data_IF_909218029161
#
_entry.id   IF_909218029161
#
_cell.length_a   1.000
_cell.length_b   1.000
_cell.length_c   1.000
_cell.angle_alpha   90.00
_cell.angle_beta   90.00
_cell.angle_gamma   90.00
#
_symmetry.space_group_name_H-M   'P 1'
#
loop_
_entity.id
_entity.type
_entity.pdbx_description
1 polymer ?
#
# COMPACT_ATOMS: atom_id res chain seq x y z
N UNK A 1 -3.68 26.52 13.71
CA UNK A 1 -3.21 25.41 13.08
C UNK A 1 -4.15 24.41 12.31
N UNK A 2 -4.38 24.80 10.70
CA UNK A 2 -4.92 23.60 10.01
C UNK A 2 -4.20 22.12 10.51
N UNK A 3 -5.19 21.60 10.61
CA UNK A 3 -5.16 19.94 10.41
C UNK A 3 -3.61 19.43 9.60
N UNK A 4 -3.84 20.09 8.35
CA UNK A 4 -1.91 19.89 7.46
C UNK A 4 -0.87 20.62 8.06
N UNK A 5 -1.16 21.66 8.80
CA UNK A 5 0.31 22.11 9.15
C UNK A 5 0.57 21.25 10.42
N UNK A 6 -0.16 21.02 11.53
CA UNK A 6 0.41 20.11 12.33
C UNK A 6 0.72 18.62 11.99
N UNK A 7 0.27 18.31 10.64
CA UNK A 7 0.66 16.65 10.28
C UNK A 7 1.70 16.86 9.91
N UNK A 8 2.16 18.22 9.14
CA UNK A 8 3.58 18.60 8.29
C UNK A 8 4.69 18.48 9.58
N UNK A 9 4.15 19.17 10.71
CA UNK A 9 5.38 19.64 11.68
C UNK A 9 5.51 18.39 12.60
N UNK A 10 4.50 17.34 12.38
CA UNK A 10 4.86 15.79 13.24
C UNK A 10 5.68 15.16 12.28
N UNK A 11 5.16 14.97 11.17
CA UNK A 11 6.30 13.86 10.35
C UNK A 11 7.65 15.01 9.98
N UNK A 12 8.27 16.01 9.94
CA UNK A 12 9.65 17.13 10.16
C UNK A 12 10.16 16.46 11.54
N UNK A 13 8.91 16.41 12.36
CA UNK A 13 9.74 16.30 14.39
C UNK A 13 10.21 14.68 14.09
N UNK A 14 9.64 13.84 13.55
CA UNK A 14 9.97 11.98 13.21
C UNK A 14 11.09 12.13 12.74
N UNK A 15 11.47 13.02 11.67
CA UNK A 15 12.21 12.37 10.61
C UNK A 15 13.53 13.26 11.03
N UNK A 16 13.48 14.07 11.95
CA UNK A 16 14.59 14.75 12.80
C UNK A 16 15.18 13.67 13.59
N UNK A 17 14.36 12.77 14.34
CA UNK A 17 15.05 11.61 15.11
C UNK A 17 15.83 10.67 14.09
N UNK A 18 15.95 10.78 13.06
CA UNK A 18 17.02 9.91 11.98
C UNK A 18 16.28 8.35 11.91
N UNK A 19 15.27 7.81 12.23
CA UNK A 19 14.43 6.36 12.57
C UNK A 19 15.30 5.71 11.21
N UNK A 20 15.34 4.32 11.51
CA UNK A 20 15.69 3.19 10.80
C UNK A 20 14.87 2.45 10.56
N UNK A 21 13.38 2.48 10.70
CA UNK A 21 11.90 2.30 10.46
C UNK A 21 10.96 3.00 10.82
N UNK A 22 10.43 3.14 9.44
CA UNK A 22 9.34 4.55 9.53
C UNK A 22 7.93 3.82 9.22
N UNK A 23 6.63 4.08 10.08
CA UNK A 23 5.40 3.83 9.94
C UNK A 23 4.64 4.48 9.75
N UNK A 24 4.16 4.72 8.33
CA UNK A 24 2.39 5.95 8.26
C UNK A 24 1.52 5.01 8.25
N UNK A 25 0.66 5.93 8.98
CA UNK A 25 -0.74 5.07 8.80
C UNK A 25 -1.61 6.58 8.00
N UNK A 26 -2.18 6.07 6.65
CA UNK A 26 -3.03 7.02 6.18
C UNK A 26 -2.19 8.22 5.98
N UNK A 27 -0.89 8.25 5.53
CA UNK A 27 0.02 9.53 5.58
C UNK A 27 -1.13 10.37 4.33
N UNK A 28 -1.74 10.36 3.03
CA UNK A 28 -2.19 10.88 2.02
C UNK A 28 -3.31 11.90 2.90
N UNK A 29 -3.82 11.35 3.86
CA UNK A 29 -4.80 12.12 4.26
C UNK A 29 -4.90 13.75 4.79
N UNK A 30 -5.98 14.42 4.04
CA UNK A 30 -6.07 16.02 4.63
C UNK A 30 -4.42 17.00 4.04
N UNK A 31 -3.54 15.73 3.11
CA UNK A 31 -2.47 17.18 1.76
C UNK A 31 -2.82 17.21 1.28
N UNK A 32 -3.10 18.48 0.95
CA UNK A 32 -2.64 19.17 -0.38
C UNK A 32 -1.49 17.85 -1.82
N UNK A 33 -1.99 18.52 -3.04
CA UNK A 33 -1.15 17.44 -4.01
C UNK A 33 -0.06 17.46 -4.11
N UNK A 34 0.36 19.38 -3.81
CA UNK A 34 1.96 19.82 -3.31
C UNK A 34 2.50 18.64 -1.85
N UNK A 35 2.00 19.30 -1.16
CA UNK A 35 2.47 18.18 -0.07
C UNK A 35 2.87 16.91 -0.33
N UNK A 36 2.07 16.51 -1.17
CA UNK A 36 1.73 14.39 -1.05
C UNK A 36 3.23 14.35 -2.39
N UNK A 37 3.59 15.27 -3.32
CA UNK A 37 4.51 14.95 -4.23
C UNK A 37 5.54 15.36 -3.40
N UNK A 38 6.00 15.97 -2.53
CA UNK A 38 7.19 16.29 -1.20
C UNK A 38 7.05 15.42 -0.33
N UNK A 39 5.88 15.30 -0.06
CA UNK A 39 5.97 13.47 0.71
C UNK A 39 6.91 12.58 0.19
N UNK A 40 6.40 12.11 -1.27
CA UNK A 40 6.84 11.20 -1.95
C UNK A 40 7.95 10.98 -2.43
N UNK A 41 8.52 12.48 -2.79
CA UNK A 41 10.01 12.41 -3.23
C UNK A 41 10.91 12.20 -1.64
N UNK A 42 10.83 12.60 -0.77
CA UNK A 42 11.30 12.38 0.57
C UNK A 42 10.99 10.70 0.96
N UNK A 43 10.00 10.41 0.90
CA UNK A 43 9.74 8.78 1.24
C UNK A 43 10.75 8.05 -0.49
N UNK A 44 10.54 8.18 -1.24
CA UNK A 44 11.41 7.56 -1.78
C UNK A 44 12.99 7.51 -1.95
N UNK A 45 13.45 9.13 -1.13
CA UNK A 45 14.80 9.10 -0.83
C UNK A 45 15.55 8.88 0.45
N UNK A 46 14.21 7.86 1.51
CA UNK A 46 14.33 7.14 2.73
C UNK A 46 15.37 6.15 2.90
N UNK A 47 16.59 6.38 3.29
CA UNK A 47 17.38 5.11 3.53
C UNK A 47 17.09 3.84 4.85
N UNK A 48 16.04 3.84 4.80
CA UNK A 48 15.25 3.13 6.18
C UNK A 48 14.79 2.12 5.46
N UNK A 49 13.69 1.11 6.42
CA UNK A 49 12.65 0.64 6.23
C UNK A 49 11.28 1.10 6.29
N UNK A 50 10.34 1.69 5.73
CA UNK A 50 9.24 2.24 5.24
C UNK A 50 8.08 1.09 5.07
N UNK A 51 6.79 1.35 6.25
CA UNK A 51 5.65 0.50 6.33
C UNK A 51 4.40 1.55 6.24
N UNK A 52 4.09 1.47 5.00
CA UNK A 52 3.09 2.54 4.63
C UNK A 52 1.50 1.53 4.80
N UNK A 53 0.44 2.53 5.58
CA UNK A 53 -1.14 1.43 5.07
C UNK A 53 -1.80 2.60 5.02
N UNK A 54 -2.54 2.52 3.50
CA UNK A 54 -3.31 3.61 2.73
C UNK A 54 -4.10 3.04 2.23
N UNK A 55 -4.97 3.55 1.89
CA UNK A 55 -6.13 3.30 0.86
C UNK A 55 -6.00 3.90 -0.68
N UNK A 56 -4.46 5.04 -0.89
CA UNK A 56 -4.67 5.15 -1.86
C UNK A 56 -3.52 4.16 -2.81
N UNK A 57 -4.35 4.29 -3.88
CA UNK A 57 -3.51 3.29 -5.14
C UNK A 57 -3.03 3.72 -5.85
N UNK A 58 -2.65 4.92 -6.27
CA UNK A 58 -1.64 5.33 -6.91
C UNK A 58 -0.36 5.72 -5.62
N UNK A 59 -0.74 6.37 -4.90
CA UNK A 59 0.77 6.32 -4.06
C UNK A 59 1.02 5.27 -3.70
N UNK A 60 0.00 4.15 -3.23
CA UNK A 60 0.62 3.03 -3.33
C UNK A 60 1.85 2.16 -4.17
N UNK A 61 1.01 2.72 -5.20
CA UNK A 61 2.00 1.85 -6.79
C UNK A 61 3.41 2.24 -7.05
N UNK A 62 3.70 3.98 -6.15
CA UNK A 62 4.62 4.38 -6.73
C UNK A 62 5.44 4.30 -5.25
N UNK A 63 5.19 3.76 -4.22
CA UNK A 63 5.85 3.76 -2.85
C UNK A 63 6.52 2.54 -2.13
N UNK A 64 5.63 2.01 -2.87
CA UNK A 64 5.65 0.49 -2.31
C UNK A 64 6.40 -0.68 -3.16
N UNK A 65 7.18 -1.32 -3.15
CA UNK A 65 7.60 -2.95 -3.73
C UNK A 65 7.20 -4.43 -3.27
N UNK A 66 6.99 -3.77 -2.04
CA UNK A 66 6.05 -4.92 -1.12
C UNK A 66 4.81 -4.76 -0.70
N UNK A 67 4.01 -5.73 -1.37
CA UNK A 67 2.55 -5.33 -0.51
C UNK A 67 1.96 -6.45 0.21
N UNK A 68 1.22 -6.42 1.58
CA UNK A 68 0.39 -7.29 2.56
C UNK A 68 -0.65 -7.12 2.16
N UNK A 69 -1.43 -7.79 1.86
CA UNK A 69 -2.67 -8.18 1.70
C UNK A 69 -3.46 -8.76 2.70
N UNK A 70 -4.59 -8.55 3.12
CA UNK A 70 -5.57 -8.59 3.81
C UNK A 70 -6.22 -9.73 3.03
N UNK A 71 -6.33 -10.93 3.03
CA UNK A 71 -7.61 -12.09 2.19
C UNK A 71 -8.78 -12.29 3.52
N UNK A 72 -9.31 -11.70 4.33
CA UNK A 72 -10.24 -12.08 5.29
C UNK A 72 -9.76 -13.07 6.26
N UNK A 73 -10.78 -13.55 7.37
CA UNK A 73 -9.82 -14.77 8.54
C UNK A 73 -9.25 -14.04 8.92
N UNK A 74 -8.42 -13.08 9.32
CA UNK A 74 -7.57 -12.67 9.52
C UNK A 74 -5.85 -13.23 8.81
N UNK A 75 -6.25 -13.68 7.49
CA UNK A 75 -4.74 -14.27 7.00
C UNK A 75 -4.55 -13.22 6.10
N UNK A 76 -3.40 -12.72 6.22
CA UNK A 76 -1.99 -12.16 5.34
C UNK A 76 -1.34 -12.80 4.30
N UNK A 77 -1.58 -12.57 3.42
CA UNK A 77 -0.42 -12.78 2.40
C UNK A 77 0.60 -11.62 2.09
N UNK A 78 1.81 -11.66 1.72
CA UNK A 78 2.70 -11.39 1.22
C UNK A 78 2.79 -11.31 -0.43
N UNK A 79 2.87 -10.31 -1.37
CA UNK A 79 3.34 -10.10 -2.74
C UNK A 79 4.29 -8.77 -2.78
N UNK A 80 5.56 -9.99 -3.64
CA UNK A 80 6.42 -8.83 -4.49
C UNK A 80 5.98 -8.06 -4.93
N UNK A 81 6.06 -6.82 -5.22
CA UNK A 81 5.55 -5.86 -6.07
C UNK A 81 4.47 -4.57 -5.98
N UNK A 82 4.00 -3.83 -6.44
CA UNK A 82 3.35 -2.86 -6.26
C UNK A 82 1.75 -3.13 -6.19
N UNK A 83 1.56 -1.85 -5.67
CA UNK A 83 -0.43 -2.43 -5.50
C UNK A 83 -1.16 -2.62 -6.47
N UNK A 84 -0.85 -2.47 -8.08
CA UNK A 84 -1.36 -2.70 -9.43
C UNK A 84 -0.70 -4.17 -10.04
N UNK A 85 0.82 -4.82 -9.22
CA UNK A 85 1.02 -6.43 -9.42
C UNK A 85 -0.01 -6.91 -8.70
N UNK A 86 0.04 -6.58 -7.24
CA UNK A 86 -0.97 -7.28 -6.58
C UNK A 86 -2.51 -7.87 -7.45
N UNK A 87 -2.64 -6.63 -7.62
CA UNK A 87 -4.62 -6.23 -8.32
C UNK A 87 -4.43 -7.55 -9.69
N UNK A 88 -3.54 -7.09 -10.66
CA UNK A 88 -3.23 -8.55 -11.13
C UNK A 88 -3.22 -9.71 -11.26
N UNK A 89 -2.67 -9.70 -10.24
CA UNK A 89 -2.30 -11.19 -9.45
C UNK A 89 -3.58 -11.72 -9.09
N UNK A 90 -4.30 -11.10 -8.50
CA UNK A 90 -5.46 -11.45 -7.46
C UNK A 90 -6.24 -11.74 -8.69
N UNK A 91 -6.45 -10.69 -9.48
CA UNK A 91 -7.73 -10.88 -10.60
C UNK A 91 -7.20 -12.16 -11.42
N UNK A 92 -6.21 -12.84 -11.59
CA UNK A 92 -5.79 -14.14 -12.46
C UNK A 92 -6.23 -15.25 -11.75
N UNK A 93 -5.65 -14.93 -10.48
CA UNK A 93 -5.98 -16.27 -9.60
C UNK A 93 -7.71 -16.56 -9.30
N UNK A 94 -8.34 -15.25 -9.16
CA UNK A 94 -9.66 -15.39 -9.25
C UNK A 94 -10.75 -15.71 -10.29
N UNK A 95 -9.78 -15.52 -11.70
CA UNK A 95 -10.25 -16.27 -12.72
C UNK A 95 -9.92 -17.54 -13.00
N UNK A 96 -8.76 -18.02 -12.80
CA UNK A 96 -8.19 -19.51 -12.62
C UNK A 96 -9.04 -20.64 -11.84
N UNK A 97 -9.42 -19.73 -10.55
CA UNK A 97 -10.24 -20.68 -9.46
C UNK A 97 -11.77 -20.60 -10.07
N UNK A 98 -12.50 -19.90 -10.57
CA UNK A 98 -13.74 -19.75 -11.28
C UNK A 98 -13.59 -20.62 -12.55
N UNK A 99 -12.84 -21.01 -13.82
CA UNK A 99 -12.89 -21.62 -14.39
C UNK A 99 -12.35 -23.54 -13.93
N UNK A 100 -11.78 -23.87 -13.03
CA UNK A 100 -11.55 -24.55 -12.25
C UNK A 100 -12.98 -25.35 -11.60
N UNK A 101 -13.69 -24.89 -10.98
CA UNK A 101 -15.12 -24.85 -10.20
C UNK A 101 -16.09 -25.06 -11.41
N UNK A 102 -16.32 -24.23 -12.97
CA UNK A 102 -17.19 -24.77 -13.95
C UNK A 102 -16.56 -25.74 -15.03
N UNK A 103 -15.44 -26.40 -14.50
CA UNK A 103 -15.53 -27.53 -15.17
C UNK A 103 -15.72 -28.92 -14.09
N UNK A 104 -15.68 -28.94 -13.25
CA UNK A 104 -16.11 -29.64 -12.28
C UNK A 104 -17.61 -30.42 -12.19
N UNK A 105 -18.26 -28.88 -12.66
CA UNK A 105 -20.26 -28.80 -12.72
C UNK A 105 -20.13 -29.59 -14.21
N UNK A 106 -19.07 -30.24 -15.03
CA UNK A 106 -19.80 -30.81 -16.56
C UNK A 106 -19.55 -32.27 -16.35
N UNK A 107 -19.28 -33.08 -15.56
CA UNK A 107 -19.18 -34.46 -15.04
C UNK A 107 -20.32 -35.15 -14.17
N UNK A 108 -21.60 -34.30 -14.29
CA UNK A 108 -22.83 -35.26 -13.65
C UNK A 108 -24.01 -35.44 -14.32
N UNK A 109 -24.07 -36.38 -15.12
CA UNK A 109 -26.18 -36.40 -15.89
C UNK A 109 -26.05 -35.73 -16.89
#
# INVERSE_FOLDING_TARGET
MSGGERRKLYLLTVLLKKPNFLILDEPTNDLDIATLNRLEEFLQNFNGCLMIVSHDRYFMDHMVDHTFAFEGDGKIKDYYGNYSEYYRLKTSLHRAGRFQVSSLSYHGF
#
